data_IF_808745615095
#
_entry.id   IF_808745615095
#
_cell.length_a   1.000
_cell.length_b   1.000
_cell.length_c   1.000
_cell.angle_alpha   90.00
_cell.angle_beta   90.00
_cell.angle_gamma   90.00
#
_symmetry.space_group_name_H-M   'P 1'
#
loop_
_entity.id
_entity.type
_entity.pdbx_description
1 polymer ?
#
# COMPACT_ATOMS: atom_id res chain seq x y z
N UNK A 1 -6.33 -9.24 6.70
CA UNK A 1 -7.48 -8.70 6.27
C UNK A 1 -8.78 -9.70 5.79
N UNK A 2 -9.93 -10.08 6.50
CA UNK A 2 -10.50 -10.70 6.23
C UNK A 2 -12.17 -9.62 5.27
N UNK A 3 -12.76 -10.61 4.71
CA UNK A 3 -14.09 -9.90 4.49
C UNK A 3 -14.31 -10.59 2.98
N UNK A 4 -15.44 -9.87 2.13
CA UNK A 4 -16.05 -10.54 0.87
C UNK A 4 -15.35 -10.18 -0.01
N UNK A 5 -15.30 -11.13 -0.98
CA UNK A 5 -14.49 -10.88 -2.32
C UNK A 5 -14.86 -10.24 -2.90
N UNK A 6 -14.08 -9.24 -3.91
CA UNK A 6 -14.29 -7.98 -4.49
C UNK A 6 -14.49 -6.90 -3.98
N UNK A 7 -13.97 -6.74 -2.19
CA UNK A 7 -14.02 -5.57 -1.84
C UNK A 7 -13.15 -4.72 -1.20
N UNK A 8 -11.96 -4.90 -2.23
CA UNK A 8 -10.90 -3.57 -2.30
C UNK A 8 -9.97 -3.97 -1.32
N UNK A 9 -9.81 -5.31 -0.31
CA UNK A 9 -8.59 -5.71 0.68
C UNK A 9 -7.68 -6.07 -0.11
N UNK A 10 -7.34 -7.13 -1.34
CA UNK A 10 -6.18 -7.26 -2.24
C UNK A 10 -5.39 -6.15 -2.73
N UNK A 11 -6.32 -5.09 -3.08
CA UNK A 11 -6.16 -3.82 -3.96
C UNK A 11 -5.20 -3.16 -3.06
N UNK A 12 -6.24 -2.96 -1.32
CA UNK A 12 -5.50 -2.37 -0.20
C UNK A 12 -3.97 -2.68 -0.41
N UNK A 13 -3.82 -4.37 0.33
CA UNK A 13 -2.97 -4.88 0.53
C UNK A 13 -1.37 -4.92 -0.53
N UNK A 14 -1.75 -4.83 -1.89
CA UNK A 14 -1.41 -4.69 -3.38
C UNK A 14 -0.42 -3.16 -2.64
N UNK A 15 -1.58 -2.25 -2.49
CA UNK A 15 -1.35 -0.84 -2.99
C UNK A 15 0.08 -0.29 -1.77
N UNK A 16 -0.33 -1.00 -0.43
CA UNK A 16 0.64 -0.55 0.32
C UNK A 16 2.06 -1.66 0.65
N UNK A 17 1.61 -2.44 -0.49
CA UNK A 17 3.44 -3.01 -0.62
C UNK A 17 4.10 -2.49 -1.84
N UNK A 18 3.09 -1.36 -2.51
CA UNK A 18 3.89 -0.92 -3.40
C UNK A 18 4.48 -1.59 -4.89
N UNK A 19 2.73 -2.35 -5.18
CA UNK A 19 2.54 -3.22 -6.26
C UNK A 19 2.82 -2.08 -7.50
N UNK A 20 3.48 -2.11 -8.51
CA UNK A 20 3.61 -1.58 -9.93
C UNK A 20 2.06 -0.70 -10.40
N UNK A 21 1.25 -1.95 -10.25
CA UNK A 21 -0.25 -2.03 -10.83
C UNK A 21 -1.19 -1.22 -10.07
N UNK A 22 -0.83 -0.07 -8.92
CA UNK A 22 -1.79 0.41 -7.73
C UNK A 22 -1.11 1.79 -7.91
N UNK A 23 -1.74 2.79 -8.19
CA UNK A 23 -1.43 3.76 -8.03
C UNK A 23 -1.99 4.87 -6.98
N UNK A 24 -1.56 5.50 -5.75
CA UNK A 24 -2.32 6.49 -4.84
C UNK A 24 -2.44 7.99 -5.47
N UNK A 25 -4.31 8.16 -5.58
CA UNK A 25 -4.47 8.89 -6.52
C UNK A 25 -4.58 9.86 -5.67
N UNK A 26 -5.33 9.37 -4.59
CA UNK A 26 -5.67 10.18 -3.28
C UNK A 26 -5.23 9.73 -1.73
N UNK A 27 -4.83 10.57 -1.11
CA UNK A 27 -4.87 10.42 0.21
C UNK A 27 -3.16 9.69 0.84
N UNK A 28 -2.83 9.33 2.29
CA UNK A 28 -1.26 9.26 2.34
C UNK A 28 -1.48 7.54 3.19
N UNK A 29 -0.76 7.25 3.26
CA UNK A 29 0.14 6.01 4.21
C UNK A 29 1.33 6.21 5.21
N UNK A 30 1.04 6.81 5.73
CA UNK A 30 2.56 6.52 7.37
C UNK A 30 2.86 5.53 8.01
N UNK A 31 3.94 5.12 8.22
CA UNK A 31 4.63 3.63 8.64
C UNK A 31 5.45 4.94 9.63
N UNK A 32 5.34 4.60 11.25
CA UNK A 32 5.96 4.94 12.18
C UNK A 32 6.41 6.75 11.93
N UNK A 33 5.22 7.38 11.51
CA UNK A 33 4.81 8.62 10.85
C UNK A 33 5.38 8.90 9.38
N UNK A 34 6.24 8.03 9.25
CA UNK A 34 6.84 8.44 7.47
C UNK A 34 6.01 7.97 6.36
N UNK A 35 6.01 8.38 5.31
CA UNK A 35 5.20 8.74 4.40
C UNK A 35 6.00 7.38 3.07
N UNK A 36 5.19 6.51 2.82
CA UNK A 36 5.51 5.25 2.31
C UNK A 36 5.21 5.33 0.46
N UNK A 37 4.45 6.81 0.31
CA UNK A 37 4.10 6.71 -0.69
C UNK A 37 5.00 6.62 -2.02
N UNK A 38 5.96 7.41 -1.84
CA UNK A 38 7.08 7.45 -3.21
C UNK A 38 8.19 6.53 -2.67
N UNK A 39 8.31 5.61 -1.63
CA UNK A 39 9.08 4.68 -1.12
C UNK A 39 9.24 3.42 -2.49
N UNK A 40 10.26 2.88 -3.06
CA UNK A 40 10.10 1.52 -3.65
C UNK A 40 9.20 0.62 -3.01
N UNK A 41 9.05 -0.48 -4.04
CA UNK A 41 8.35 -2.03 -3.06
C UNK A 41 9.81 -2.56 -1.43
N UNK A 42 10.92 -2.55 -2.25
CA UNK A 42 12.29 -2.77 -1.23
C UNK A 42 12.62 -2.19 -0.45
N UNK A 43 12.36 -0.71 -0.11
CA UNK A 43 12.74 -0.04 0.76
C UNK A 43 11.30 -0.01 1.49
N UNK A 44 10.03 -0.29 1.61
CA UNK A 44 8.99 -0.50 1.53
C UNK A 44 9.18 -1.83 2.90
N UNK A 45 9.47 -2.81 2.66
CA UNK A 45 9.86 -4.20 2.76
C UNK A 45 10.97 -4.02 4.24
N UNK A 46 11.64 -3.21 4.17
CA UNK A 46 12.38 -2.82 5.26
C UNK A 46 12.30 -1.90 6.57
N UNK A 47 11.41 -1.43 6.45
CA UNK A 47 10.55 -0.78 7.35
C UNK A 47 9.97 -1.50 8.41
#
# INVERSE_FOLDING_TARGET
MLGKNGSGKSSLAMTIMGHPKYIIESGFITVEGKSIKEMEPNERAKL
#
